data_IF_399199476022
#
_entry.id   IF_399199476022
#
_cell.length_a   1.000
_cell.length_b   1.000
_cell.length_c   1.000
_cell.angle_alpha   90.00
_cell.angle_beta   90.00
_cell.angle_gamma   90.00
#
_symmetry.space_group_name_H-M   'P 1'
#
loop_
_entity.id
_entity.type
_entity.pdbx_description
1 polymer ?
#
# COMPACT_ATOMS: atom_id res chain seq x y z
N UNK A 1 6.21 -11.20 -9.60
CA UNK A 1 6.03 -9.70 -9.14
C UNK A 1 7.82 -9.55 -9.32
N UNK A 2 8.43 -8.71 -9.95
CA UNK A 2 9.64 -8.27 -9.71
C UNK A 2 9.95 -6.56 -9.09
N UNK A 3 8.96 -5.71 -9.54
CA UNK A 3 9.05 -5.13 -8.73
C UNK A 3 7.33 -3.98 -8.10
N UNK A 4 7.83 -3.47 -7.09
CA UNK A 4 6.50 -3.25 -5.80
C UNK A 4 6.79 -2.13 -5.62
N UNK A 5 5.86 -0.95 -6.00
CA UNK A 5 5.43 0.34 -5.49
C UNK A 5 4.99 0.19 -3.96
N UNK A 6 5.48 1.21 -2.84
CA UNK A 6 5.02 1.60 -1.49
C UNK A 6 4.75 3.06 -1.48
N UNK A 7 4.13 3.59 -1.12
CA UNK A 7 3.67 4.70 -0.39
C UNK A 7 2.73 5.03 1.12
N UNK A 8 3.20 6.14 1.96
CA UNK A 8 2.59 6.27 2.95
C UNK A 8 1.37 7.46 2.57
N UNK A 9 0.44 7.49 3.27
CA UNK A 9 -0.85 8.11 3.05
C UNK A 9 -1.47 8.75 4.50
N UNK A 10 -2.21 9.59 4.74
CA UNK A 10 -3.14 10.46 5.83
C UNK A 10 -2.28 10.80 6.79
N UNK A 11 -2.46 10.93 8.43
CA UNK A 11 -1.58 11.74 8.76
C UNK A 11 -0.29 10.57 9.43
N UNK A 12 0.43 11.54 10.13
CA UNK A 12 1.48 10.45 10.08
C UNK A 12 1.54 10.01 11.53
N UNK A 13 2.71 8.55 11.46
CA UNK A 13 2.56 7.77 12.93
C UNK A 13 4.47 7.70 13.15
N UNK A 14 4.55 7.22 14.86
CA UNK A 14 6.05 6.42 14.53
C UNK A 14 6.62 5.30 13.85
N UNK A 15 5.17 4.60 13.51
CA UNK A 15 6.16 3.50 13.03
C UNK A 15 5.73 3.36 11.54
N UNK A 16 5.85 4.13 10.56
CA UNK A 16 6.13 4.13 9.29
C UNK A 16 7.18 3.42 8.53
N UNK A 17 8.27 4.37 9.15
CA UNK A 17 9.38 4.19 8.86
C UNK A 17 10.05 2.65 9.27
N UNK A 18 9.61 1.72 9.68
CA UNK A 18 9.58 0.71 10.97
C UNK A 18 8.76 -0.32 9.39
N UNK A 19 7.52 -0.41 9.23
CA UNK A 19 6.70 -0.84 8.09
C UNK A 19 7.23 -0.95 7.01
N UNK A 20 7.68 0.37 6.50
CA UNK A 20 8.29 0.26 5.14
C UNK A 20 9.90 -0.59 5.26
N UNK A 21 10.34 -0.83 6.13
CA UNK A 21 11.74 -1.23 6.32
C UNK A 21 10.88 -3.12 6.72
N UNK A 22 10.42 -3.17 7.19
CA UNK A 22 9.69 -4.90 6.84
C UNK A 22 9.56 -5.13 5.82
N UNK A 23 8.68 -4.34 4.96
CA UNK A 23 8.49 -4.38 3.50
C UNK A 23 9.66 -4.72 2.55
N UNK A 24 10.68 -3.96 2.60
CA UNK A 24 11.87 -3.80 2.21
C UNK A 24 12.63 -5.28 2.75
N UNK A 25 12.61 -5.44 3.80
CA UNK A 25 13.37 -6.90 4.61
C UNK A 25 12.39 -8.08 3.74
N UNK A 26 11.19 -8.12 3.23
CA UNK A 26 10.63 -9.38 3.30
C UNK A 26 10.42 -9.29 1.39
N UNK A 27 10.85 -8.09 0.74
CA UNK A 27 11.48 -7.94 -0.39
C UNK A 27 12.67 -8.38 -0.59
N UNK A 28 13.54 -7.91 -0.21
CA UNK A 28 15.22 -8.38 -0.43
C UNK A 28 14.98 -9.92 -0.51
N UNK A 29 14.48 -10.58 0.55
CA UNK A 29 14.11 -11.96 0.55
C UNK A 29 13.57 -12.78 -0.29
N UNK A 30 12.76 -12.14 -1.33
CA UNK A 30 12.05 -13.00 -2.17
C UNK A 30 13.10 -11.87 -3.57
N UNK A 31 14.41 -11.27 -3.71
CA UNK A 31 14.49 -10.98 -4.62
C UNK A 31 13.55 -9.66 -5.55
N UNK A 32 12.62 -8.66 -4.82
CA UNK A 32 12.18 -8.03 -5.40
C UNK A 32 12.69 -6.96 -5.03
N UNK A 33 12.47 -5.69 -6.39
CA UNK A 33 12.59 -4.24 -5.71
C UNK A 33 11.33 -3.57 -5.08
N UNK A 34 11.57 -2.53 -4.45
CA UNK A 34 10.60 -1.93 -3.78
C UNK A 34 11.32 -0.41 -4.23
N UNK A 35 9.74 0.32 -4.50
CA UNK A 35 10.11 1.47 -5.36
C UNK A 35 9.42 2.35 -4.33
N UNK A 36 10.06 3.83 -3.66
CA UNK A 36 9.31 4.15 -2.58
C UNK A 36 8.56 5.06 -3.28
N UNK A 37 7.30 5.79 -3.46
CA UNK A 37 6.28 6.84 -3.96
C UNK A 37 6.35 7.96 -3.07
N UNK A 38 6.92 8.95 -3.51
CA UNK A 38 7.23 10.46 -2.74
C UNK A 38 5.60 10.95 -2.76
N UNK A 39 5.36 11.43 -1.48
CA UNK A 39 4.19 12.22 -1.24
C UNK A 39 2.87 11.54 -1.41
N UNK A 40 2.60 9.83 -0.73
CA UNK A 40 1.68 9.78 -0.94
C UNK A 40 0.62 9.36 -2.19
N UNK A 41 -0.43 9.18 -3.12
CA UNK A 41 -1.52 9.13 -3.46
C UNK A 41 -0.61 10.44 -4.46
N UNK A 42 -0.30 11.81 -3.89
CA UNK A 42 -0.18 13.03 -5.29
C UNK A 42 1.12 12.37 -6.21
N UNK A 43 1.94 11.32 -5.71
CA UNK A 43 2.90 10.79 -6.21
C UNK A 43 2.61 10.10 -7.47
N UNK A 44 1.10 10.13 -8.02
CA UNK A 44 0.73 9.43 -9.39
C UNK A 44 0.06 10.51 -10.01
N UNK A 45 -0.20 11.70 -9.83
CA UNK A 45 -1.01 12.73 -10.49
C UNK A 45 0.20 13.63 -11.05
N UNK A 46 1.19 13.47 -11.14
CA UNK A 46 2.13 13.69 -12.10
C UNK A 46 3.34 12.97 -12.34
N UNK A 47 2.99 12.94 -13.97
CA UNK A 47 3.68 12.02 -14.34
C UNK A 47 5.60 12.15 -14.23
N UNK A 48 6.00 13.33 -13.70
CA UNK A 48 7.42 13.03 -13.41
C UNK A 48 7.67 13.54 -11.21
N UNK A 49 6.46 12.67 -10.78
CA UNK A 49 6.63 12.88 -9.34
C UNK A 49 7.73 12.09 -8.92
N UNK A 50 8.65 12.65 -7.87
CA UNK A 50 9.88 11.54 -7.32
C UNK A 50 9.28 10.49 -7.12
N UNK A 51 10.29 9.61 -7.05
CA UNK A 51 10.01 8.23 -6.78
C UNK A 51 11.61 7.74 -6.12
N UNK A 52 11.80 6.88 -5.02
CA UNK A 52 13.28 6.67 -4.67
C UNK A 52 13.42 4.59 -4.67
N UNK A 53 14.08 4.27 -5.33
CA UNK A 53 14.53 3.27 -4.84
C UNK A 53 15.14 2.55 -3.29
N UNK A 54 14.01 1.64 -2.76
CA UNK A 54 14.24 1.65 -1.33
C UNK A 54 15.03 0.80 -0.79
N UNK A 55 15.13 -0.37 -1.72
CA UNK A 55 16.63 -1.25 -1.64
C UNK A 55 17.84 -1.73 -2.83
N UNK A 56 17.80 -0.49 -3.31
CA UNK A 56 19.37 -0.52 -4.83
C UNK A 56 20.03 -1.85 -3.99
N UNK A 57 20.50 -2.88 -5.21
CA UNK A 57 21.06 -4.50 -4.85
C UNK A 57 20.19 -5.20 -3.53
N UNK A 58 19.27 -4.87 -3.59
CA UNK A 58 18.23 -5.96 -2.34
C UNK A 58 18.96 -5.65 -0.66
N UNK A 59 19.27 -4.14 -1.04
CA UNK A 59 20.03 -3.84 0.25
C UNK A 59 19.24 -1.98 0.59
N UNK A 60 18.79 -2.00 2.11
CA UNK A 60 17.91 -0.96 2.31
C UNK A 60 18.95 0.73 2.54
N UNK A 61 17.89 1.52 2.35
CA UNK A 61 18.76 2.50 1.92
C UNK A 61 18.93 3.06 3.31
N UNK A 62 20.21 3.81 3.96
CA UNK A 62 20.69 4.45 5.32
C UNK A 62 19.53 5.39 5.64
N UNK A 63 18.86 5.66 4.88
CA UNK A 63 18.12 6.99 5.23
C UNK A 63 16.65 6.36 5.69
N UNK A 64 16.39 4.89 5.40
CA UNK A 64 15.54 3.99 5.87
C UNK A 64 15.44 3.81 7.54
N UNK A 65 15.06 4.63 8.46
CA UNK A 65 15.58 4.33 9.86
C UNK A 65 14.59 3.67 10.53
N UNK A 66 14.56 3.10 11.21
CA UNK A 66 12.73 2.37 12.20
C UNK A 66 12.78 3.19 13.33
N UNK A 67 13.89 3.37 13.71
CA UNK A 67 13.65 4.20 15.16
C UNK A 67 13.51 5.63 14.74
N UNK A 68 13.48 6.16 13.69
CA UNK A 68 13.07 7.54 12.91
C UNK A 68 11.64 7.25 13.11
N UNK A 69 11.12 8.19 13.97
CA UNK A 69 9.44 8.54 14.03
C UNK A 69 8.96 9.44 12.41
N UNK A 70 7.83 9.51 12.00
CA UNK A 70 7.35 9.40 10.85
C UNK A 70 7.72 8.74 9.27
N UNK A 71 7.42 9.18 8.45
CA UNK A 71 7.68 8.80 7.06
C UNK A 71 9.04 9.21 6.31
N UNK A 72 10.19 8.58 5.60
CA UNK A 72 10.91 9.24 4.67
C UNK A 72 10.48 8.93 3.49
N UNK A 73 8.84 8.99 3.31
CA UNK A 73 8.60 9.45 1.95
C UNK A 73 7.42 10.58 1.72
N UNK A 74 7.09 10.64 2.87
CA UNK A 74 6.32 12.22 3.31
C UNK A 74 5.04 11.73 2.98
N UNK A 75 4.00 12.60 3.37
CA UNK A 75 2.50 11.70 3.04
C UNK A 75 1.89 12.88 2.37
N UNK A 76 0.57 12.72 1.97
CA UNK A 76 -0.30 13.58 1.55
C UNK A 76 -1.90 12.82 2.02
N UNK A 77 -2.82 14.28 2.08
CA UNK A 77 -4.30 13.93 2.32
C UNK A 77 -4.61 14.33 0.64
N UNK A 78 -4.11 13.66 -0.40
CA UNK A 78 -5.20 13.11 -1.65
C UNK A 78 -5.48 12.13 -1.52
N UNK A 79 -6.51 12.24 -2.37
CA UNK A 79 -7.81 11.09 -2.85
C UNK A 79 -7.89 10.91 -4.48
N UNK A 80 -7.39 9.33 -4.32
CA UNK A 80 -7.70 8.87 -6.08
C UNK A 80 -9.04 9.18 -5.97
N UNK A 81 -9.91 10.07 -7.33
CA UNK A 81 -10.95 9.92 -7.67
C UNK A 81 -11.58 8.98 -8.70
N UNK A 82 -12.36 8.32 -7.98
CA UNK A 82 -12.80 6.68 -9.32
C UNK A 82 -14.07 7.49 -10.63
N UNK A 83 -14.11 8.48 -10.47
CA UNK A 83 -15.00 9.43 -11.03
C UNK A 83 -14.02 9.89 -12.45
N UNK A 84 -13.12 10.01 -12.36
CA UNK A 84 -12.24 11.09 -13.09
C UNK A 84 -11.09 9.86 -14.02
N UNK A 85 -11.67 10.02 -15.08
CA UNK A 85 -11.00 8.51 -15.76
C UNK A 85 -9.23 9.28 -15.87
N UNK A 86 -9.75 10.10 -16.78
CA UNK A 86 -8.02 10.85 -16.92
C UNK A 86 -7.08 10.95 -15.83
N UNK A 87 -7.58 10.79 -14.20
CA UNK A 87 -7.02 10.28 -13.47
C UNK A 87 -6.39 9.35 -13.48
N UNK A 88 -7.18 8.56 -13.48
CA UNK A 88 -6.89 6.29 -13.78
C UNK A 88 -6.07 6.34 -14.80
N UNK A 89 -6.35 6.78 -16.19
CA UNK A 89 -5.33 6.76 -16.80
C UNK A 89 -4.01 7.29 -17.06
N UNK A 90 -4.09 8.31 -16.10
CA UNK A 90 -2.35 8.67 -15.88
C UNK A 90 -1.75 7.67 -14.49
N UNK A 91 -2.61 7.56 -13.84
CA UNK A 91 -1.95 6.61 -12.88
C UNK A 91 -1.50 4.95 -13.39
N UNK A 92 -2.60 4.48 -14.02
CA UNK A 92 -2.51 3.74 -14.98
C UNK A 92 -0.70 3.91 -15.72
N UNK A 93 -0.58 4.64 -16.64
CA UNK A 93 0.70 4.91 -17.37
C UNK A 93 1.42 4.70 -16.68
N UNK A 94 1.64 5.38 -15.43
CA UNK A 94 2.81 5.70 -14.73
C UNK A 94 2.92 4.37 -14.11
N UNK A 95 1.90 3.53 -13.94
CA UNK A 95 2.48 2.15 -12.83
C UNK A 95 3.03 1.25 -14.01
N UNK A 96 2.84 1.70 -15.84
CA UNK A 96 3.56 1.02 -16.73
C UNK A 96 4.68 1.27 -16.58
N UNK A 97 5.10 2.93 -16.70
CA UNK A 97 6.35 3.56 -16.77
C UNK A 97 7.64 3.10 -15.66
N UNK A 98 7.11 3.11 -14.53
CA UNK A 98 7.61 2.62 -13.38
C UNK A 98 7.57 0.85 -13.05
N UNK A 99 6.65 0.59 -14.40
CA UNK A 99 7.09 -1.03 -14.10
C UNK A 99 6.69 -1.73 -12.53
N UNK A 100 5.90 -1.48 -12.34
CA UNK A 100 5.35 -1.64 -10.66
C UNK A 100 4.17 -3.02 -10.99
N UNK A 101 4.40 -4.33 -10.42
CA UNK A 101 3.73 -5.29 -10.67
C UNK A 101 2.71 -5.20 -9.45
N UNK A 102 2.66 -4.59 -8.35
CA UNK A 102 2.07 -4.08 -6.79
C UNK A 102 2.39 -3.22 -6.25
N UNK A 103 1.61 -3.14 -5.28
CA UNK A 103 1.91 -1.35 -4.57
C UNK A 103 0.87 -1.54 -3.77
N UNK A 104 2.19 -1.59 -2.23
CA UNK A 104 1.85 -1.26 -0.60
C UNK A 104 1.17 0.26 -0.14
N UNK A 105 0.14 0.07 0.18
CA UNK A 105 -0.39 1.45 0.40
C UNK A 105 0.01 1.73 2.12
N UNK A 106 0.59 2.55 2.72
CA UNK A 106 0.49 2.56 4.36
C UNK A 106 -0.23 3.57 4.59
N UNK A 107 -1.65 3.09 5.48
CA UNK A 107 -2.34 4.08 5.76
C UNK A 107 -3.77 3.74 6.59
N UNK A 108 -4.49 4.76 6.96
CA UNK A 108 -5.59 4.98 7.92
C UNK A 108 -6.66 4.71 7.01
N UNK A 109 -8.33 5.00 7.14
CA UNK A 109 -9.59 4.89 6.24
C UNK A 109 -9.25 5.80 4.84
N UNK A 110 -9.19 6.84 5.38
CA UNK A 110 -8.70 7.55 3.71
C UNK A 110 -7.68 7.24 3.01
N UNK A 111 -6.24 6.49 3.23
CA UNK A 111 -5.71 5.48 2.96
C UNK A 111 -6.45 4.60 2.01
N UNK A 112 -7.31 3.38 2.73
CA UNK A 112 -8.32 2.95 2.22
C UNK A 112 -8.84 2.97 0.89
N UNK A 113 -10.32 4.36 1.26
CA UNK A 113 -10.71 4.62 0.23
C UNK A 113 -9.86 5.40 -0.97
N UNK A 114 -8.88 5.87 -0.74
CA UNK A 114 -7.88 6.42 -1.91
C UNK A 114 -7.52 5.10 -2.71
N UNK A 115 -7.01 3.57 -2.19
CA UNK A 115 -6.92 2.65 -2.87
C UNK A 115 -7.46 2.19 -3.85
N UNK A 116 -9.19 2.32 -3.54
CA UNK A 116 -9.69 1.15 -4.29
C UNK A 116 -9.93 1.52 -5.64
N UNK A 117 -9.91 2.55 -6.34
CA UNK A 117 -9.78 2.53 -7.70
C UNK A 117 -8.28 1.58 -8.19
N UNK A 118 -7.60 2.07 -7.83
CA UNK A 118 -6.37 1.11 -7.48
C UNK A 118 -6.25 -0.21 -7.72
N UNK A 119 -6.75 -0.92 -7.02
CA UNK A 119 -6.96 -2.19 -7.06
C UNK A 119 -7.71 -3.25 -8.23
N UNK A 120 -8.30 -2.14 -9.36
CA UNK A 120 -8.79 -2.73 -10.41
C UNK A 120 -7.28 -2.22 -11.24
N UNK A 121 -6.59 -1.44 -11.06
CA UNK A 121 -5.91 -1.26 -12.33
C UNK A 121 -4.20 -2.32 -11.84
N UNK A 122 -4.11 -2.60 -9.74
CA UNK A 122 -2.77 -3.27 -10.07
C UNK A 122 -3.10 -4.12 -8.85
N UNK A 123 -2.41 -5.09 -8.52
CA UNK A 123 -2.65 -5.31 -7.16
C UNK A 123 -2.23 -5.02 -5.68
N UNK A 124 -2.92 -4.29 -4.84
CA UNK A 124 -2.93 -3.38 -4.12
C UNK A 124 -2.86 -3.94 -2.76
N UNK A 125 -2.20 -3.52 -1.65
CA UNK A 125 -2.18 -4.10 -0.12
C UNK A 125 -2.53 -3.13 1.16
N UNK A 126 -3.22 -2.79 1.57
CA UNK A 126 -3.44 -1.53 2.67
C UNK A 126 -2.43 -2.25 3.94
N UNK A 127 -1.18 -1.19 3.98
CA UNK A 127 -1.06 -1.68 5.15
C UNK A 127 -1.59 -0.56 6.59
N UNK A 128 -2.61 -1.15 7.15
CA UNK A 128 -3.14 -0.19 7.78
C UNK A 128 -2.24 0.60 9.29
N UNK A 129 -2.42 1.79 9.32
CA UNK A 129 -2.19 2.62 10.10
C UNK A 129 -2.89 3.58 10.83
N UNK A 130 -3.72 3.18 11.87
CA UNK A 130 -4.53 4.32 12.54
C UNK A 130 -3.67 4.25 14.41
N UNK A 131 -4.13 5.95 14.68
CA UNK A 131 -3.53 6.12 16.30
C UNK A 131 -5.30 5.81 17.25
N UNK A 132 -5.95 5.53 16.50
CA UNK A 132 -7.23 5.63 16.81
C UNK A 132 -7.98 4.31 17.00
N UNK A 133 -7.29 3.70 16.31
CA UNK A 133 -8.07 2.02 16.95
C UNK A 133 -9.20 1.88 16.09
N UNK A 134 -9.52 2.34 15.30
CA UNK A 134 -10.96 2.68 14.55
C UNK A 134 -11.02 1.51 13.45
N UNK A 135 -9.87 0.88 13.01
CA UNK A 135 -9.66 -0.16 11.73
C UNK A 135 -10.15 -1.40 12.06
N UNK A 136 -11.34 -1.84 11.14
CA UNK A 136 -11.56 -3.41 10.97
C UNK A 136 -10.72 -4.16 10.99
N UNK A 137 -10.59 -5.55 12.05
CA UNK A 137 -9.84 -6.70 11.42
C UNK A 137 -10.47 -7.63 11.07
N UNK A 138 -9.71 -8.33 9.53
CA UNK A 138 -10.59 -9.40 9.22
C UNK A 138 -9.96 -10.57 9.26
N UNK A 139 -10.68 -11.82 8.89
CA UNK A 139 -9.92 -13.24 8.78
C UNK A 139 -9.37 -13.25 7.81
N UNK A 140 -8.46 -14.11 7.47
CA UNK A 140 -7.74 -14.62 5.93
C UNK A 140 -8.48 -14.92 4.97
N UNK A 141 -10.13 -15.75 5.42
CA UNK A 141 -10.35 -15.86 4.08
C UNK A 141 -11.58 -14.86 3.62
N UNK A 142 -11.82 -13.57 4.39
CA UNK A 142 -12.42 -12.78 3.60
C UNK A 142 -11.96 -11.51 2.33
N UNK A 143 -10.55 -12.02 2.06
CA UNK A 143 -10.15 -10.70 0.92
C UNK A 143 -10.14 -11.73 -0.64
N UNK A 144 -10.42 -10.37 -1.39
CA UNK A 144 -10.42 -11.00 -2.61
C UNK A 144 -8.66 -11.53 -3.07
N UNK A 145 -8.78 -12.41 -4.19
CA UNK A 145 -7.08 -12.97 -4.29
C UNK A 145 -7.06 -12.45 -5.65
N UNK A 146 -5.58 -12.25 -6.17
CA UNK A 146 -5.15 -12.63 -7.33
C UNK A 146 -4.35 -13.37 -7.67
N UNK A 147 -4.66 -14.11 -8.59
CA UNK A 147 -4.11 -15.36 -9.65
C UNK A 147 -3.30 -14.86 -10.92
N UNK A 148 -2.14 -15.05 -10.97
CA UNK A 148 -1.39 -15.06 -12.23
C UNK A 148 -1.79 -15.96 -13.23
N UNK A 149 -2.49 -15.17 -14.54
CA UNK A 149 -2.49 -16.13 -15.78
C UNK A 149 -1.90 -15.77 -16.78
N UNK A 150 -1.30 -16.91 -17.52
CA UNK A 150 -0.13 -16.87 -18.50
C UNK A 150 -0.83 -16.85 -20.07
N UNK A 151 -1.54 -16.17 -20.78
CA UNK A 151 -2.23 -16.41 -22.15
C UNK A 151 -1.27 -15.61 -23.27
N UNK A 152 -0.95 -16.40 -23.82
CA UNK A 152 -0.44 -16.64 -25.18
C UNK A 152 1.08 -15.77 -24.82
N UNK A 153 2.11 -16.36 -23.92
CA UNK A 153 2.74 -15.64 -23.80
C UNK A 153 3.32 -14.21 -23.02
N UNK A 154 2.11 -13.43 -22.55
CA UNK A 154 1.77 -12.78 -21.90
C UNK A 154 1.19 -12.73 -20.51
N UNK A 155 1.88 -12.39 -19.17
CA UNK A 155 1.72 -12.49 -18.14
C UNK A 155 0.45 -11.43 -17.38
N UNK A 156 -0.41 -12.05 -16.83
CA UNK A 156 -1.19 -10.85 -16.11
C UNK A 156 -2.47 -11.31 -15.38
N UNK A 157 -2.47 -10.64 -14.11
CA UNK A 157 -3.13 -10.87 -13.11
C UNK A 157 -4.67 -10.63 -13.48
N UNK A 158 -5.35 -11.14 -13.18
CA UNK A 158 -6.88 -11.42 -12.42
C UNK A 158 -7.09 -11.61 -11.07
N UNK A 159 -8.57 -10.34 -11.06
CA UNK A 159 -8.75 -10.41 -10.22
C UNK A 159 -9.69 -11.50 -9.70
N UNK A 160 -9.54 -12.37 -8.90
CA UNK A 160 -10.97 -13.54 -7.96
C UNK A 160 -10.99 -12.74 -6.78
N UNK A 161 -12.58 -12.51 -7.36
CA UNK A 161 -13.54 -12.05 -5.63
C UNK A 161 -13.92 -13.01 -5.36
N UNK A 162 -14.12 -12.54 -4.06
CA UNK A 162 -14.40 -13.97 -2.72
C UNK A 162 -15.81 -13.65 -3.16
N UNK A 163 -16.94 -15.28 -3.09
CA UNK A 163 -18.11 -15.75 -3.10
C UNK A 163 -19.06 -14.94 -2.35
N UNK A 164 -18.07 -14.49 -1.27
CA UNK A 164 -19.54 -13.90 -0.24
C UNK A 164 -19.17 -12.31 -0.78
N UNK A 165 -19.56 -12.16 -2.17
CA UNK A 165 -19.62 -10.91 -2.78
C UNK A 165 -21.03 -10.30 -2.80
N UNK A 166 -21.14 -8.93 -1.84
CA UNK A 166 -22.29 -8.61 -1.18
C UNK A 166 -22.37 -6.81 -1.94
N UNK A 167 -22.66 -6.98 -3.29
CA UNK A 167 -22.90 -5.74 -3.93
C UNK A 167 -24.22 -6.33 -4.52
N UNK A 168 -25.06 -5.28 -3.33
CA UNK A 168 -25.93 -4.98 -3.42
C UNK A 168 -26.33 -3.08 -2.76
N UNK A 169 -25.59 -2.90 -2.02
CA UNK A 169 -25.54 -1.91 -1.13
C UNK A 169 -24.63 -1.50 -0.94
N UNK A 170 -23.73 -0.93 -0.83
CA UNK A 170 -22.19 -0.34 0.11
C UNK A 170 -22.49 0.11 1.20
N UNK A 171 -22.37 -0.78 2.72
CA UNK A 171 -22.28 0.08 3.79
C UNK A 171 -20.33 0.49 4.19
N UNK A 172 -21.07 1.83 4.70
CA UNK A 172 -19.34 1.43 5.47
C UNK A 172 -19.19 0.62 6.49
N UNK A 173 -19.63 -0.39 7.04
CA UNK A 173 -19.73 -0.68 8.27
C UNK A 173 -19.22 -2.34 7.78
N UNK A 174 -19.28 -2.82 6.52
CA UNK A 174 -19.04 -3.60 5.93
C UNK A 174 -17.32 -3.88 5.03
N UNK A 175 -16.71 -2.51 5.08
CA UNK A 175 -15.34 -2.72 4.77
C UNK A 175 -14.64 -3.31 5.56
N UNK A 176 -14.20 -4.04 4.49
CA UNK A 176 -13.14 -5.34 4.73
C UNK A 176 -11.47 -4.66 4.36
N UNK A 177 -11.20 -4.33 6.28
CA UNK A 177 -9.59 -4.07 6.29
C UNK A 177 -8.81 -4.98 6.33
N UNK A 178 -7.91 -5.01 5.34
CA UNK A 178 -6.55 -6.22 5.60
C UNK A 178 -5.84 -5.84 6.77
N UNK A 179 -5.40 -6.20 8.31
CA UNK A 179 -4.47 -5.92 8.76
C UNK A 179 -3.85 -7.40 9.59
N UNK A 180 -2.64 -7.39 9.11
CA UNK A 180 -1.54 -8.59 9.85
C UNK A 180 -2.09 -8.36 11.05
N UNK A 181 -2.60 -9.26 12.32
CA UNK A 181 -2.69 -9.35 13.54
C UNK A 181 -1.22 -8.62 14.14
N UNK A 182 -0.41 -8.15 13.79
CA UNK A 182 0.59 -7.29 14.55
C UNK A 182 0.97 -6.11 13.49
N UNK A 183 0.35 -5.54 12.57
CA UNK A 183 1.24 -4.12 12.54
C UNK A 183 -0.05 -3.35 13.10
N UNK A 184 -0.90 -3.12 13.45
CA UNK A 184 -1.90 -2.28 14.65
C UNK A 184 -1.47 -2.83 16.02
N UNK A 185 -1.07 -3.55 16.22
CA UNK A 185 -0.38 -4.02 17.53
C UNK A 185 1.05 -3.20 17.63
N UNK A 186 1.79 -3.21 16.46
CA UNK A 186 3.52 -2.52 16.85
C UNK A 186 3.58 -1.13 16.87
N UNK A 187 2.28 -0.59 16.41
CA UNK A 187 1.77 1.28 16.59
C UNK A 187 1.39 1.15 18.22
N UNK A 188 0.54 0.13 18.99
CA UNK A 188 0.39 0.03 20.20
C UNK A 188 1.33 -0.53 21.38
N UNK A 189 2.00 -0.83 20.88
CA UNK A 189 3.06 -1.64 21.53
C UNK A 189 4.27 -0.77 21.92
N UNK A 190 4.59 0.12 20.47
CA UNK A 190 5.65 1.12 20.46
C UNK A 190 5.27 2.15 21.37
N UNK A 191 4.05 2.55 21.75
CA UNK A 191 3.39 3.80 22.32
C UNK A 191 3.29 2.99 24.14
N UNK A 192 2.97 1.88 24.61
CA UNK A 192 3.56 1.62 25.52
C UNK A 192 4.85 1.46 26.16
N UNK A 193 5.74 1.38 24.95
CA UNK A 193 7.25 1.14 25.27
C UNK A 193 7.90 2.43 25.64
N UNK A 194 7.20 3.48 25.36
CA UNK A 194 7.95 5.17 26.10
C UNK A 194 7.06 5.45 27.43
N UNK A 195 7.29 4.67 28.42
CA UNK A 195 7.16 4.92 29.36
C UNK A 195 7.51 6.37 29.90
N UNK A 196 7.41 7.46 30.41
CA UNK A 196 7.68 8.51 30.81
C UNK A 196 8.74 8.40 32.04
#
# INVERSE_FOLDING_TARGET
>A
MKRIGILTAGGDTPALNATILGAVQAANAAGIEMLGLLNGFASFFEPNAPHVPLNPLFQAIPELDATRGGTVLGSSRTYVDSSDLDLLNQIANRIVRLQLDGLICIGGDGTMNGLQPLCDIIPTVLAPKTIDNDLGLNYAGEADTWELEEQSGNTTYIRCAHPTGNDASFSIDKMINYATPGYATAVYEAAEGVRR
#
